data_IF_224978425575
#
_entry.id   IF_224978425575
#
_cell.length_a   1.000
_cell.length_b   1.000
_cell.length_c   1.000
_cell.angle_alpha   90.00
_cell.angle_beta   90.00
_cell.angle_gamma   90.00
#
_symmetry.space_group_name_H-M   'P 1'
#
loop_
_entity.id
_entity.type
_entity.pdbx_description
1 polymer ?
#
# COMPACT_ATOMS: atom_id res chain seq x y z
N UNK A 1 0.15 -11.91 27.60
CA UNK A 1 0.87 -11.06 26.29
C UNK A 1 0.23 -9.63 26.26
N UNK A 2 1.85 -8.91 26.02
CA UNK A 2 1.55 -7.24 26.47
C UNK A 2 0.49 -7.11 25.83
N UNK A 3 -0.80 -5.87 26.60
CA UNK A 3 -1.69 -4.92 25.68
C UNK A 3 -0.50 -3.28 25.79
N UNK A 4 -1.54 -2.59 24.80
CA UNK A 4 -1.10 -0.98 24.74
C UNK A 4 -1.09 -0.71 23.26
N UNK A 5 -1.30 0.97 23.11
CA UNK A 5 -2.81 0.99 23.33
C UNK A 5 -2.96 2.10 22.19
N UNK A 6 -4.16 2.49 21.92
CA UNK A 6 -4.63 3.32 20.64
C UNK A 6 -3.46 4.67 20.40
N UNK A 7 -3.52 4.52 19.19
CA UNK A 7 -2.77 6.06 18.38
C UNK A 7 -4.30 6.41 17.31
N UNK A 8 -4.56 7.63 18.06
CA UNK A 8 -5.56 8.38 16.80
C UNK A 8 -4.77 8.50 15.54
N UNK A 9 -4.92 7.49 14.41
CA UNK A 9 -4.31 7.68 12.90
C UNK A 9 -4.61 8.76 12.38
N UNK A 10 -4.25 10.17 11.96
CA UNK A 10 -4.45 10.63 10.96
C UNK A 10 -4.38 9.43 9.27
N UNK A 11 -5.88 9.35 8.99
CA UNK A 11 -5.67 8.64 7.93
C UNK A 11 -5.61 9.21 6.68
N UNK A 12 -4.51 8.68 6.09
CA UNK A 12 -3.82 9.07 5.13
C UNK A 12 -4.92 8.34 3.73
N UNK A 13 -5.35 8.88 2.90
CA UNK A 13 -6.13 8.41 1.47
C UNK A 13 -5.29 8.39 0.54
N UNK A 14 -4.79 6.91 -0.20
CA UNK A 14 -4.03 6.42 -1.07
C UNK A 14 -5.01 5.93 -2.23
N UNK A 15 -4.79 6.83 -3.37
CA UNK A 15 -5.53 6.68 -4.51
C UNK A 15 -4.82 5.10 -5.23
N UNK A 16 -5.02 3.56 -5.72
CA UNK A 16 -4.54 2.76 -6.18
C UNK A 16 -5.12 2.87 -7.27
N UNK A 17 -4.92 2.90 -8.67
CA UNK A 17 -5.62 2.35 -10.04
C UNK A 17 -5.32 1.29 -10.33
N UNK A 18 -6.16 0.03 -10.05
CA UNK A 18 -5.58 -1.20 -10.21
C UNK A 18 -5.69 -1.35 -12.08
N UNK A 19 -6.01 -0.45 -12.79
CA UNK A 19 -5.93 -0.24 -14.38
C UNK A 19 -4.46 -0.32 -14.40
N UNK A 20 -3.75 0.58 -13.73
CA UNK A 20 -2.64 1.29 -14.12
C UNK A 20 -1.29 0.51 -13.33
N UNK A 21 -1.94 -0.72 -12.54
CA UNK A 21 -0.89 -0.95 -11.66
C UNK A 21 -0.52 -2.37 -12.37
N UNK A 22 0.57 -2.66 -12.45
CA UNK A 22 1.31 -3.84 -13.15
C UNK A 22 1.96 -4.80 -11.86
N UNK A 23 1.08 -4.65 -10.61
CA UNK A 23 1.85 -5.71 -10.11
C UNK A 23 3.57 -6.49 -9.76
N UNK A 24 4.08 -4.87 -9.95
CA UNK A 24 5.65 -4.85 -9.58
C UNK A 24 5.91 -5.27 -8.36
N UNK A 25 4.89 -4.82 -7.33
CA UNK A 25 5.15 -4.92 -5.75
C UNK A 25 6.58 -4.07 -5.28
N UNK A 26 6.89 -2.89 -6.24
CA UNK A 26 7.76 -2.32 -5.63
C UNK A 26 7.58 -1.27 -4.41
N UNK A 27 6.19 -1.22 -4.65
CA UNK A 27 5.80 -0.39 -3.20
C UNK A 27 5.56 -0.91 -2.03
N UNK A 28 5.47 -2.34 -1.97
CA UNK A 28 5.40 -3.25 -1.04
C UNK A 28 6.99 -3.35 0.12
N UNK A 29 7.52 -3.27 -1.16
CA UNK A 29 8.83 -3.63 -0.65
C UNK A 29 10.23 -1.80 -0.10
N UNK A 30 9.54 -0.87 -1.14
CA UNK A 30 10.16 0.45 -0.56
C UNK A 30 9.71 0.64 0.43
N UNK A 31 8.25 0.45 0.88
CA UNK A 31 7.43 1.09 2.28
C UNK A 31 7.95 0.49 3.16
N UNK A 32 8.87 1.14 4.03
CA UNK A 32 9.08 0.62 5.28
C UNK A 32 8.42 0.43 6.27
N UNK A 33 6.91 0.98 6.11
CA UNK A 33 5.32 0.45 7.06
C UNK A 33 4.84 -0.25 6.59
N UNK A 34 5.23 -0.50 5.67
CA UNK A 34 4.52 -2.14 4.76
C UNK A 34 2.92 -1.98 4.92
N UNK A 35 2.71 -0.83 4.12
CA UNK A 35 1.69 0.23 4.08
C UNK A 35 0.43 -0.89 2.74
N UNK A 36 1.32 -1.53 1.88
CA UNK A 36 0.69 -2.36 1.03
C UNK A 36 0.75 -3.64 1.28
N UNK A 37 -0.07 -4.23 0.67
CA UNK A 37 -0.52 -5.67 0.16
C UNK A 37 -0.79 -6.41 -0.82
N UNK A 38 -1.09 -7.57 -1.53
CA UNK A 38 -1.06 -8.10 -2.70
C UNK A 38 -2.37 -8.29 -2.85
N UNK A 39 -3.49 -7.87 -3.73
CA UNK A 39 -4.09 -7.77 -3.81
C UNK A 39 -5.07 -9.65 -4.06
N UNK A 40 -5.82 -10.57 -3.62
CA UNK A 40 -5.93 -11.84 -3.96
C UNK A 40 -6.50 -11.38 -5.11
N UNK A 41 -6.96 -10.83 -6.08
CA UNK A 41 -7.52 -10.22 -7.30
C UNK A 41 -6.82 -10.20 -8.07
N UNK A 42 -6.68 -10.57 -9.22
CA UNK A 42 -6.07 -10.33 -10.96
C UNK A 42 -7.01 -9.20 -11.53
N UNK A 43 -6.36 -8.02 -12.27
CA UNK A 43 -6.59 -7.01 -12.75
C UNK A 43 -7.16 -7.61 -14.20
N UNK A 44 -7.61 -6.58 -14.91
CA UNK A 44 -8.25 -7.06 -16.06
C UNK A 44 -6.93 -7.78 -17.17
N UNK A 45 -5.88 -6.73 -17.19
CA UNK A 45 -4.71 -7.17 -17.84
C UNK A 45 -3.58 -8.58 -17.11
N UNK A 46 -4.49 -9.10 -16.15
CA UNK A 46 -3.27 -10.70 -15.79
C UNK A 46 -2.74 -10.00 -14.79
N UNK A 47 -2.47 -9.04 -14.42
CA UNK A 47 -1.86 -8.59 -12.83
C UNK A 47 -2.31 -8.79 -11.76
N UNK A 48 -1.67 -9.04 -10.60
CA UNK A 48 -1.71 -8.95 -9.21
C UNK A 48 -2.01 -7.35 -8.56
N UNK A 49 -2.57 -6.81 -8.54
CA UNK A 49 -2.50 -5.37 -8.22
C UNK A 49 -2.38 -4.96 -7.07
N UNK A 50 -1.49 -4.22 -5.78
CA UNK A 50 -1.52 -3.92 -4.85
C UNK A 50 -3.54 -3.37 -4.62
N UNK A 51 -2.95 -3.58 -2.68
CA UNK A 51 -4.20 -2.89 -2.40
C UNK A 51 -3.33 -2.11 -0.96
N UNK A 52 -4.01 -1.06 -0.21
CA UNK A 52 -3.56 -0.36 1.11
C UNK A 52 -4.17 -1.07 1.96
N UNK A 53 -3.75 -1.81 2.57
CA UNK A 53 -4.15 -2.91 3.92
C UNK A 53 -4.27 -1.73 5.34
N UNK A 54 -3.32 -0.87 5.41
CA UNK A 54 -2.37 -0.27 6.55
C UNK A 54 -2.33 1.39 5.99
N UNK A 55 -3.36 2.14 5.53
CA UNK A 55 -3.54 3.59 5.33
C UNK A 55 -2.98 4.09 6.41
N UNK A 56 -3.30 3.98 7.58
CA UNK A 56 -2.93 4.43 9.07
C UNK A 56 -1.86 4.28 9.61
N UNK A 57 -0.38 3.68 9.07
CA UNK A 57 0.64 3.88 9.25
C UNK A 57 1.52 4.38 7.96
N UNK A 58 0.77 4.98 7.33
CA UNK A 58 1.53 6.08 5.86
C UNK A 58 1.91 7.31 6.31
N UNK A 59 3.03 7.48 6.44
CA UNK A 59 4.00 8.83 6.90
C UNK A 59 3.75 9.60 5.39
N UNK A 60 3.51 9.35 4.37
CA UNK A 60 3.73 10.15 3.52
C UNK A 60 4.99 11.00 2.99
N UNK A 61 5.74 9.64 2.78
CA UNK A 61 7.35 9.78 2.30
C UNK A 61 7.37 9.91 0.79
N UNK A 62 6.24 9.29 0.21
CA UNK A 62 6.16 9.45 -1.23
C UNK A 62 6.98 8.58 -1.69
N UNK A 63 7.79 8.15 -1.28
CA UNK A 63 8.80 6.86 -2.01
C UNK A 63 8.28 6.01 -3.16
N UNK A 64 6.50 5.29 -3.03
CA UNK A 64 6.23 4.62 -3.19
C UNK A 64 5.52 5.04 -4.83
N UNK A 65 5.01 6.48 -4.74
CA UNK A 65 4.79 7.07 -6.02
C UNK A 65 6.14 7.83 -7.08
N UNK A 66 6.89 7.85 -6.32
CA UNK A 66 7.91 8.04 -6.94
C UNK A 66 9.32 6.92 -7.45
N UNK A 67 9.02 5.46 -6.98
CA UNK A 67 9.32 4.61 -7.92
C UNK A 67 8.06 3.90 -8.70
N UNK A 68 6.91 4.28 -8.89
CA UNK A 68 5.78 3.66 -9.35
C UNK A 68 6.20 4.10 -10.74
N UNK A 69 6.28 2.64 -11.68
CA UNK A 69 6.86 2.87 -13.19
C UNK A 69 5.43 2.67 -13.81
#
# INVERSE_FOLDING_TARGET
MKESPGKKKKTVVIHLNPKWCKGCYICLEVCPKKVFEKSPEVSEKGFQPVLVAHPELCTRCLQCEMLCP
#
